data_IF_426606475865
#
_entry.id   IF_426606475865
#
_cell.length_a   1.000
_cell.length_b   1.000
_cell.length_c   1.000
_cell.angle_alpha   90.00
_cell.angle_beta   90.00
_cell.angle_gamma   90.00
#
_symmetry.space_group_name_H-M   'P 1'
#
loop_
_entity.id
_entity.type
_entity.pdbx_description
1 polymer ?
#
# COMPACT_ATOMS: atom_id res chain seq x y z
N UNK A 1 59.12 -32.48 -4.49
CA UNK A 1 58.75 -31.43 -4.31
C UNK A 1 57.25 -31.09 -3.71
N UNK A 2 57.20 -31.40 -2.62
CA UNK A 2 56.57 -29.56 -2.45
C UNK A 2 55.18 -29.49 -2.92
N UNK A 3 54.05 -29.51 -2.15
CA UNK A 3 53.43 -28.60 -1.10
C UNK A 3 52.94 -27.85 -2.21
N UNK A 4 51.02 -27.41 -1.62
CA UNK A 4 50.83 -27.26 -0.34
C UNK A 4 50.19 -25.87 -0.50
N UNK A 5 48.99 -26.13 -0.31
CA UNK A 5 48.42 -24.57 0.47
C UNK A 5 47.33 -23.97 -0.38
N UNK A 6 46.32 -24.05 0.39
CA UNK A 6 44.70 -23.49 0.84
C UNK A 6 44.73 -21.88 0.83
N UNK A 7 43.64 -21.00 -0.19
CA UNK A 7 43.39 -19.61 0.48
C UNK A 7 42.46 -19.23 -0.34
N UNK A 8 41.32 -19.24 0.17
CA UNK A 8 40.45 -18.32 1.02
C UNK A 8 39.81 -17.33 0.81
N UNK A 9 38.79 -17.00 1.69
CA UNK A 9 37.67 -15.75 1.37
C UNK A 9 36.56 -15.86 0.63
N UNK A 10 35.25 -16.52 1.40
CA UNK A 10 34.52 -15.85 0.94
C UNK A 10 33.94 -14.86 1.37
N UNK A 11 33.44 -14.11 0.24
CA UNK A 11 32.99 -12.98 0.61
C UNK A 11 31.75 -12.78 1.55
N UNK A 12 31.41 -12.34 2.38
CA UNK A 12 30.21 -12.26 3.01
C UNK A 12 29.73 -10.63 2.56
N UNK A 13 28.52 -10.92 1.77
CA UNK A 13 27.71 -10.29 0.99
C UNK A 13 26.95 -9.16 2.43
N UNK A 14 27.24 -8.02 2.20
CA UNK A 14 27.12 -7.14 3.17
C UNK A 14 25.75 -6.84 3.45
N UNK A 15 25.64 -7.40 4.62
CA UNK A 15 23.67 -7.14 5.05
C UNK A 15 23.55 -5.80 4.80
N UNK A 16 22.40 -6.12 4.34
CA UNK A 16 21.19 -5.27 3.94
C UNK A 16 20.91 -4.22 4.94
N UNK A 17 21.83 -3.11 4.99
CA UNK A 17 21.01 -2.34 6.34
C UNK A 17 19.94 -2.07 5.78
N UNK A 18 18.77 -2.48 7.11
CA UNK A 18 17.29 -2.27 6.71
C UNK A 18 17.14 -0.59 7.58
N UNK A 19 17.01 -0.24 6.66
CA UNK A 19 16.31 1.25 6.31
C UNK A 19 14.86 1.30 6.94
N UNK A 20 14.30 1.67 8.03
CA UNK A 20 12.75 1.59 8.10
C UNK A 20 12.32 2.53 7.45
N UNK A 21 11.80 1.98 6.20
CA UNK A 21 10.82 2.53 5.64
C UNK A 21 9.48 2.01 5.86
N UNK A 22 8.18 2.38 6.69
CA UNK A 22 7.30 1.54 6.69
C UNK A 22 7.18 1.05 5.44
N UNK A 23 7.21 -0.36 5.42
CA UNK A 23 6.96 -1.06 4.08
C UNK A 23 5.12 -0.94 3.94
N UNK A 24 4.42 -0.12 3.03
CA UNK A 24 3.70 -0.28 2.47
C UNK A 24 3.70 -1.21 1.56
N UNK A 25 2.98 -2.46 2.06
CA UNK A 25 2.94 -3.54 0.86
C UNK A 25 2.84 -2.84 -0.54
N UNK A 26 3.46 -3.62 -1.26
CA UNK A 26 3.33 -2.85 -3.06
C UNK A 26 1.89 -2.93 -3.42
N UNK A 27 1.68 -1.53 -2.93
CA UNK A 27 0.09 -1.99 -3.70
C UNK A 27 0.12 -2.40 -4.79
N UNK A 28 -0.81 -3.52 -5.21
CA UNK A 28 -0.78 -3.56 -6.71
C UNK A 28 -1.84 -2.17 -7.46
N UNK A 29 -1.55 -2.35 -8.91
CA UNK A 29 -2.13 -0.83 -9.27
C UNK A 29 -3.19 -0.51 -9.14
N UNK A 30 -4.23 -1.72 -8.19
CA UNK A 30 -5.65 -1.63 -8.17
C UNK A 30 -5.55 -0.91 -6.83
N UNK A 31 -4.93 -0.62 -6.15
CA UNK A 31 -5.20 -0.32 -4.65
C UNK A 31 -5.72 1.24 -4.75
N UNK A 32 -6.90 1.34 -4.32
CA UNK A 32 -7.30 2.89 -4.11
C UNK A 32 -6.45 3.42 -2.95
N UNK A 33 -5.98 4.39 -2.64
CA UNK A 33 -4.98 5.41 -1.55
C UNK A 33 -5.78 6.14 -1.35
N UNK A 34 -5.52 6.76 -0.14
CA UNK A 34 -5.84 7.81 0.15
C UNK A 34 -5.01 8.96 -0.08
N UNK A 35 -5.34 10.01 -0.85
CA UNK A 35 -4.47 10.94 -1.35
C UNK A 35 -3.70 11.94 -0.14
N UNK A 36 -4.30 12.12 0.88
CA UNK A 36 -4.26 12.97 1.75
C UNK A 36 -4.52 12.43 3.48
N UNK A 37 -3.58 12.78 4.20
CA UNK A 37 -4.08 12.46 5.38
C UNK A 37 -5.28 13.08 6.09
N UNK A 38 -6.45 11.88 6.51
CA UNK A 38 -7.89 12.99 7.05
C UNK A 38 -8.48 12.15 7.76
N UNK A 39 -9.84 12.52 7.96
CA UNK A 39 -10.87 11.31 8.83
C UNK A 39 -11.65 10.85 7.62
N UNK A 40 -12.05 9.67 7.89
CA UNK A 40 -13.50 8.77 7.36
C UNK A 40 -14.58 9.39 7.54
N UNK A 41 -15.29 10.21 6.95
CA UNK A 41 -16.40 10.55 7.40
C UNK A 41 -17.40 9.70 6.50
N UNK A 42 -17.44 9.11 5.51
CA UNK A 42 -18.21 7.95 4.84
C UNK A 42 -17.49 7.01 4.44
N UNK A 43 -17.84 5.69 4.33
CA UNK A 43 -18.12 5.21 3.82
C UNK A 43 -19.06 4.85 2.44
N UNK A 44 -18.80 4.43 1.36
CA UNK A 44 -20.03 4.63 0.21
C UNK A 44 -20.08 2.85 -0.83
N UNK A 45 -19.25 2.10 0.10
CA UNK A 45 -18.95 1.16 -0.62
C UNK A 45 -18.86 0.00 0.75
N UNK A 46 -19.68 -1.30 0.20
CA UNK A 46 -18.92 -2.85 0.72
C UNK A 46 -18.35 -3.46 0.19
N UNK A 47 -17.32 -4.54 1.52
CA UNK A 47 -16.73 -5.15 0.35
C UNK A 47 -17.91 -6.40 -0.56
N UNK A 48 -16.52 -6.75 -1.76
CA UNK A 48 -17.20 -7.52 -2.75
C UNK A 48 -18.25 -6.72 -3.75
N UNK A 49 -18.42 -5.67 -3.37
CA UNK A 49 -19.44 -4.40 -4.08
C UNK A 49 -18.51 -4.47 -5.33
N UNK A 50 -19.33 -4.39 -6.66
CA UNK A 50 -18.82 -4.25 -7.98
C UNK A 50 -19.38 -2.91 -7.87
N UNK A 51 -17.93 -2.25 -8.39
CA UNK A 51 -17.96 -0.44 -9.01
C UNK A 51 -17.37 -0.06 -9.86
N UNK A 52 -17.82 1.10 -10.71
CA UNK A 52 -17.15 1.43 -12.36
C UNK A 52 -16.31 2.40 -11.95
N UNK A 53 -15.57 2.81 -12.45
CA UNK A 53 -14.29 3.96 -12.93
C UNK A 53 -15.15 5.25 -12.36
N UNK A 54 -14.72 6.03 -11.34
CA UNK A 54 -15.20 7.39 -10.95
C UNK A 54 -16.53 7.36 -10.04
N UNK A 55 -17.14 5.53 -9.65
CA UNK A 55 -17.84 5.72 -8.25
C UNK A 55 -17.32 5.84 -6.96
N UNK A 56 -17.82 6.96 -6.26
CA UNK A 56 -17.81 7.28 -5.23
C UNK A 56 -17.33 5.83 -3.73
N UNK A 57 -16.02 5.84 -3.45
CA UNK A 57 -15.77 4.69 -2.38
C UNK A 57 -15.79 5.10 -1.31
N UNK A 58 -15.07 6.31 -0.79
CA UNK A 58 -15.24 7.04 0.63
C UNK A 58 -15.38 8.46 0.64
N UNK A 59 -15.51 8.77 1.55
CA UNK A 59 -15.57 10.51 2.00
C UNK A 59 -14.28 10.96 2.91
N UNK A 60 -13.11 11.73 2.76
CA UNK A 60 -12.39 11.99 3.67
C UNK A 60 -12.96 13.42 3.66
N UNK A 61 -12.63 13.84 5.40
CA UNK A 61 -12.27 15.05 6.12
C UNK A 61 -11.25 15.66 6.36
N UNK A 62 -10.79 17.04 6.08
CA UNK A 62 -9.66 17.33 5.85
C UNK A 62 -10.08 18.85 5.77
N UNK A 63 -9.21 19.63 7.02
CA UNK A 63 -9.24 21.22 7.09
C UNK A 63 -10.68 21.70 6.96
N UNK A 64 -11.48 20.77 7.67
CA UNK A 64 -12.78 21.32 7.60
C UNK A 64 -13.37 20.96 5.76
N UNK A 65 -12.75 20.45 5.08
CA UNK A 65 -13.27 20.22 3.65
C UNK A 65 -13.58 18.69 3.35
N UNK A 66 -14.84 18.58 2.41
CA UNK A 66 -14.95 16.74 2.25
C UNK A 66 -14.52 16.77 1.20
N UNK A 67 -13.68 15.26 0.93
CA UNK A 67 -12.57 14.88 -0.02
C UNK A 67 -13.36 13.78 -0.51
N UNK A 68 -14.14 13.18 -1.75
CA UNK A 68 -14.55 12.45 -2.10
C UNK A 68 -13.24 11.48 -2.97
N UNK A 69 -13.46 10.26 -2.64
CA UNK A 69 -11.90 9.43 -2.89
C UNK A 69 -12.92 8.32 -3.89
N UNK A 70 -12.79 8.10 -5.08
CA UNK A 70 -13.49 7.65 -5.94
C UNK A 70 -12.74 6.33 -6.54
N UNK A 71 -13.26 5.27 -7.22
CA UNK A 71 -12.48 3.92 -7.95
C UNK A 71 -11.60 4.35 -9.27
N UNK A 72 -10.46 3.71 -9.45
CA UNK A 72 -9.86 4.77 -10.76
C UNK A 72 -10.28 3.95 -11.72
N UNK A 73 -10.87 2.94 -12.08
CA UNK A 73 -11.36 1.69 -12.97
C UNK A 73 -12.50 0.75 -12.40
N UNK A 74 -13.20 0.41 -12.96
CA UNK A 74 -14.13 -0.91 -13.33
C UNK A 74 -13.50 -2.05 -12.27
N UNK A 75 -14.32 -2.70 -11.26
CA UNK A 75 -13.49 -3.93 -10.56
C UNK A 75 -14.76 -4.19 -9.43
N UNK A 76 -14.00 -5.06 -8.36
CA UNK A 76 -14.66 -5.46 -7.05
C UNK A 76 -14.08 -5.19 -6.10
N UNK A 77 -14.59 -4.33 -5.24
CA UNK A 77 -13.90 -3.82 -3.88
C UNK A 77 -13.49 -5.16 -2.62
N UNK A 78 -12.17 -5.09 -2.85
CA UNK A 78 -11.55 -6.36 -2.02
C UNK A 78 -10.58 -5.27 -0.89
N UNK A 79 -10.50 -6.31 0.27
CA UNK A 79 -9.62 -5.43 1.30
C UNK A 79 -9.76 -4.40 2.21
N UNK A 80 -11.27 -4.27 2.05
CA UNK A 80 -12.26 -3.09 2.75
C UNK A 80 -11.90 -2.56 4.27
N UNK A 81 -10.98 -2.30 4.71
CA UNK A 81 -10.48 -2.06 6.00
C UNK A 81 -10.52 -1.23 6.37
N UNK A 82 -11.98 -0.13 6.58
CA UNK A 82 -12.09 0.88 7.15
C UNK A 82 -12.87 0.93 7.54
N UNK A 83 -13.19 2.12 8.71
CA UNK A 83 -14.37 2.69 9.36
C UNK A 83 -15.07 3.45 9.31
N UNK A 84 -15.60 4.45 9.56
CA UNK A 84 -16.14 5.85 10.11
C UNK A 84 -15.16 6.42 11.36
N UNK A 85 -14.57 7.47 11.20
CA UNK A 85 -14.36 7.80 12.73
C UNK A 85 -12.53 8.32 12.55
#
# INVERSE_FOLDING_TARGET
GSGGGASGVVRKKPKARKRGGHGGAAASGDAVTAPMQGTVVKVAVEEGQAVAAGDLVVVLEAMKMENPVTAHKDGVVTGLSIEVG
#
